data_IF_893269682212
#
_entry.id   IF_893269682212
#
_cell.length_a   1.000
_cell.length_b   1.000
_cell.length_c   1.000
_cell.angle_alpha   90.00
_cell.angle_beta   90.00
_cell.angle_gamma   90.00
#
_symmetry.space_group_name_H-M   'P 1'
#
loop_
_entity.id
_entity.type
_entity.pdbx_description
1 polymer ?
#
# COMPACT_ATOMS: atom_id res chain seq x y z
N UNK A 1 40.78 28.75 66.41
CA UNK A 1 39.85 29.15 65.43
C UNK A 1 39.65 28.40 64.32
N UNK A 2 38.94 27.81 64.11
CA UNK A 2 38.47 26.50 62.68
C UNK A 2 37.47 27.43 61.69
N UNK A 3 38.15 27.77 60.28
CA UNK A 3 37.50 28.07 59.36
C UNK A 3 36.60 27.05 58.77
N UNK A 4 35.32 27.29 58.47
CA UNK A 4 34.63 26.37 57.89
C UNK A 4 34.42 27.52 56.72
N UNK A 5 34.71 26.66 55.15
CA UNK A 5 34.37 27.04 54.21
C UNK A 5 33.49 26.52 53.56
N UNK A 6 32.58 26.85 53.29
CA UNK A 6 31.46 26.81 52.25
C UNK A 6 31.51 26.53 50.85
N UNK A 7 31.56 25.56 50.22
CA UNK A 7 31.67 25.47 49.03
C UNK A 7 30.23 25.44 47.99
N UNK A 8 29.86 26.77 47.39
CA UNK A 8 28.89 26.69 46.36
C UNK A 8 28.97 25.61 45.25
N UNK A 9 28.15 24.73 45.08
CA UNK A 9 27.95 23.79 43.49
C UNK A 9 26.68 24.63 42.74
N UNK A 10 27.29 25.35 41.77
CA UNK A 10 26.09 25.57 41.39
C UNK A 10 25.74 24.50 40.19
N UNK A 11 24.66 23.79 40.05
CA UNK A 11 24.25 22.93 38.95
C UNK A 11 23.45 23.96 37.57
N UNK A 12 24.58 23.61 36.56
CA UNK A 12 24.15 24.12 35.54
C UNK A 12 23.32 23.44 34.93
N UNK A 13 21.59 23.51 34.81
CA UNK A 13 20.76 22.68 34.17
C UNK A 13 21.06 23.14 32.59
N UNK A 14 21.31 21.82 31.79
CA UNK A 14 21.31 21.75 30.35
C UNK A 14 20.12 22.59 29.97
N UNK A 15 19.47 22.84 29.42
CA UNK A 15 18.12 23.15 28.49
C UNK A 15 18.46 23.00 27.52
N UNK A 16 18.47 21.71 26.99
CA UNK A 16 18.28 20.98 25.55
C UNK A 16 17.48 21.80 25.00
N UNK A 17 17.29 22.84 24.27
CA UNK A 17 16.01 23.39 22.88
C UNK A 17 16.23 22.57 21.96
N UNK A 18 15.09 21.19 22.04
CA UNK A 18 14.29 21.04 20.78
C UNK A 18 14.11 21.93 19.90
N UNK A 19 15.25 22.31 18.50
CA UNK A 19 14.55 22.89 17.88
C UNK A 19 13.52 21.97 16.97
N UNK A 20 12.13 22.64 17.01
CA UNK A 20 10.91 21.87 16.17
C UNK A 20 11.16 22.68 14.87
N UNK A 21 11.19 21.94 13.78
CA UNK A 21 11.53 22.54 12.10
C UNK A 21 10.14 23.13 12.32
N UNK A 22 10.39 24.13 11.31
CA UNK A 22 9.07 25.22 11.20
C UNK A 22 7.97 24.25 10.22
N UNK A 23 6.43 24.70 10.73
CA UNK A 23 5.64 23.86 9.85
C UNK A 23 5.86 24.85 8.68
N UNK A 24 5.67 24.18 7.49
CA UNK A 24 5.61 25.25 5.78
C UNK A 24 3.83 24.84 5.92
N UNK A 25 3.55 25.82 5.51
CA UNK A 25 2.12 26.11 5.13
C UNK A 25 2.15 26.12 3.75
N UNK A 26 1.12 25.33 2.69
CA UNK A 26 1.16 25.51 1.17
C UNK A 26 -0.26 25.82 1.09
N UNK A 27 -0.62 27.55 0.70
CA UNK A 27 -1.84 27.47 0.01
C UNK A 27 -2.14 27.24 -1.27
N UNK A 28 -3.41 26.97 -1.08
CA UNK A 28 -4.48 26.71 -2.16
C UNK A 28 -4.69 27.22 -3.48
N UNK A 29 -3.88 27.57 -4.21
CA UNK A 29 -3.49 28.51 -4.99
C UNK A 29 -2.54 27.83 -6.44
N UNK A 30 -3.36 28.03 -7.78
CA UNK A 30 -2.42 27.08 -8.85
C UNK A 30 -0.94 27.40 -8.78
N UNK A 31 -0.12 28.45 -8.51
CA UNK A 31 0.99 28.45 -8.18
C UNK A 31 2.34 27.62 -7.35
N UNK A 32 1.32 27.11 -6.67
CA UNK A 32 2.09 26.03 -5.91
C UNK A 32 1.49 24.70 -6.14
N UNK A 33 1.35 24.36 -7.29
CA UNK A 33 0.22 22.86 -7.38
C UNK A 33 0.90 22.77 -9.11
N UNK A 34 1.47 21.52 -9.15
CA UNK A 34 1.28 20.66 -10.42
C UNK A 34 -0.11 20.16 -10.53
N UNK A 35 -1.01 20.50 -11.03
CA UNK A 35 -2.19 19.97 -11.23
C UNK A 35 -2.96 19.70 -12.87
N UNK A 36 -3.77 18.61 -12.42
CA UNK A 36 -4.74 18.09 -13.54
C UNK A 36 -5.60 19.20 -14.46
N UNK A 37 -6.31 19.27 -15.45
CA UNK A 37 -7.60 19.86 -15.53
C UNK A 37 -8.73 19.83 -14.79
N UNK A 38 -8.71 18.60 -14.00
CA UNK A 38 -9.39 18.20 -13.07
C UNK A 38 -9.66 19.28 -11.62
N UNK A 39 -8.67 20.07 -11.92
CA UNK A 39 -8.46 20.79 -10.34
C UNK A 39 -8.97 22.10 -10.62
N UNK A 40 -9.62 22.55 -9.57
CA UNK A 40 -10.36 23.70 -9.11
C UNK A 40 -9.78 24.83 -7.91
N UNK A 41 -9.30 25.70 -8.05
CA UNK A 41 -8.74 26.33 -6.70
C UNK A 41 -10.16 27.87 -6.74
N UNK A 42 -10.71 27.61 -5.50
CA UNK A 42 -11.50 28.24 -4.95
C UNK A 42 -11.75 28.79 -3.66
N UNK A 43 -12.63 29.94 -3.64
CA UNK A 43 -12.95 29.83 -1.80
C UNK A 43 -14.42 29.09 -1.40
N UNK A 44 -14.30 28.29 -0.49
CA UNK A 44 -15.66 27.76 -0.21
C UNK A 44 -15.14 27.66 1.48
N UNK A 45 -16.91 27.87 2.69
CA UNK A 45 -16.72 28.01 3.70
C UNK A 45 -15.56 29.29 4.32
N UNK A 46 -15.55 30.18 3.83
CA UNK A 46 -14.69 31.21 4.19
C UNK A 46 -13.14 30.44 4.02
N UNK A 47 -12.96 29.60 3.25
CA UNK A 47 -11.04 29.20 3.51
C UNK A 47 -10.74 29.01 1.97
N UNK A 48 -9.47 29.13 1.75
CA UNK A 48 -8.98 28.68 0.38
C UNK A 48 -9.33 27.24 0.29
N UNK A 49 -9.15 26.28 -0.56
CA UNK A 49 -9.56 25.28 -1.08
C UNK A 49 -9.08 24.67 -2.48
N UNK A 50 -8.97 23.78 -2.76
CA UNK A 50 -8.75 22.86 -4.08
C UNK A 50 -9.39 22.29 -3.59
N UNK A 51 -10.70 22.16 -4.84
CA UNK A 51 -11.13 20.84 -5.49
C UNK A 51 -10.76 20.43 -6.25
N UNK A 52 -10.60 19.00 -6.00
CA UNK A 52 -10.12 18.03 -7.26
C UNK A 52 -10.97 16.74 -7.15
N UNK A 53 -11.15 16.90 -8.83
CA UNK A 53 -12.63 15.94 -9.41
C UNK A 53 -11.79 14.48 -9.65
N UNK A 54 -10.68 14.02 -9.18
CA UNK A 54 -9.92 13.04 -9.46
C UNK A 54 -8.72 12.90 -9.96
N UNK A 55 -8.03 12.04 -9.50
CA UNK A 55 -6.62 11.69 -9.75
C UNK A 55 -5.54 12.43 -8.71
N UNK A 56 -4.91 12.91 -8.64
CA UNK A 56 -3.28 12.94 -8.00
C UNK A 56 -2.55 14.50 -8.19
N UNK A 57 -2.79 15.43 -7.35
CA UNK A 57 -1.75 16.74 -8.04
C UNK A 57 -0.75 16.45 -6.80
N UNK A 58 0.44 17.17 -7.43
CA UNK A 58 1.71 17.47 -5.91
C UNK A 58 1.65 18.71 -6.16
N UNK A 59 2.54 18.94 -4.86
CA UNK A 59 3.25 20.23 -4.54
C UNK A 59 4.60 20.61 -5.53
N UNK A 60 4.65 21.94 -6.14
CA UNK A 60 5.54 22.15 -6.82
C UNK A 60 6.82 22.59 -5.79
N UNK A 61 8.27 21.93 -6.37
CA UNK A 61 9.19 22.71 -5.77
C UNK A 61 9.35 21.63 -4.13
N UNK A 62 8.70 20.69 -3.55
CA UNK A 62 8.61 20.21 -2.25
C UNK A 62 9.02 18.61 -2.25
N UNK A 63 9.66 18.48 -1.74
CA UNK A 63 10.49 16.85 -1.19
C UNK A 63 9.83 16.68 0.10
N UNK A 64 9.38 15.48 0.13
CA UNK A 64 9.23 15.00 1.73
C UNK A 64 9.55 14.06 1.84
N UNK A 65 10.09 13.40 3.40
CA UNK A 65 10.68 12.39 3.60
C UNK A 65 10.45 11.85 5.15
N UNK A 66 10.37 12.68 5.76
CA UNK A 66 10.23 12.43 7.42
C UNK A 66 9.23 13.64 8.06
N UNK A 67 8.72 13.32 8.90
CA UNK A 67 8.00 14.41 9.39
C UNK A 67 6.27 14.56 9.31
N UNK A 68 5.46 15.49 9.81
CA UNK A 68 4.04 15.57 9.87
C UNK A 68 3.36 15.85 8.57
N UNK A 69 2.56 15.20 7.83
CA UNK A 69 1.79 15.76 6.64
C UNK A 69 0.45 16.19 7.29
N UNK A 70 -0.38 17.41 6.69
CA UNK A 70 -1.59 17.61 7.49
C UNK A 70 -2.44 17.97 6.21
N UNK A 71 -3.74 17.64 6.28
CA UNK A 71 -4.80 18.36 5.27
C UNK A 71 -6.00 18.47 6.30
N UNK A 72 -7.10 19.32 5.68
CA UNK A 72 -8.38 19.64 6.14
C UNK A 72 -9.10 19.15 4.47
N UNK A 73 -9.96 17.77 5.03
CA UNK A 73 -10.83 17.12 3.43
C UNK A 73 -12.64 17.81 4.54
N UNK A 74 -13.34 18.12 3.18
CA UNK A 74 -14.39 18.71 3.62
C UNK A 74 -15.30 17.12 3.78
N UNK A 75 -16.20 17.49 4.47
CA UNK A 75 -17.39 15.99 4.46
C UNK A 75 -17.97 16.01 3.42
N UNK A 76 -18.39 14.58 3.24
CA UNK A 76 -18.80 14.13 1.64
C UNK A 76 -19.31 12.65 2.44
N UNK A 77 -21.00 12.99 1.62
CA UNK A 77 -21.80 11.56 2.13
C UNK A 77 -21.52 11.16 0.66
N UNK A 78 -21.73 11.82 -0.09
CA UNK A 78 -21.60 11.24 -1.67
C UNK A 78 -20.41 10.18 -1.69
N UNK A 79 -20.44 9.40 -2.68
CA UNK A 79 -19.19 8.34 -2.92
C UNK A 79 -18.02 9.26 -3.29
N UNK A 80 -16.98 9.23 -2.24
CA UNK A 80 -15.50 9.95 -2.16
C UNK A 80 -14.40 9.42 -1.66
N UNK A 81 -13.28 9.48 -1.93
CA UNK A 81 -12.16 9.46 -1.80
C UNK A 81 -11.47 10.27 -1.68
N UNK A 82 -10.49 10.62 -0.72
CA UNK A 82 -9.89 12.24 -0.52
C UNK A 82 -8.41 11.63 0.66
N UNK A 83 -7.63 11.76 0.05
CA UNK A 83 -6.12 11.40 0.88
C UNK A 83 -5.06 12.38 0.68
N UNK A 84 -3.81 11.69 1.01
CA UNK A 84 -2.63 12.39 1.23
C UNK A 84 -1.93 11.63 0.32
N UNK A 85 -0.74 11.63 -0.74
CA UNK A 85 0.35 10.91 -1.46
C UNK A 85 1.52 11.35 -1.18
N UNK A 86 2.42 10.49 -0.59
CA UNK A 86 3.69 10.89 -0.27
C UNK A 86 5.04 9.87 -0.84
N UNK A 87 6.20 11.09 -1.02
CA UNK A 87 7.87 9.86 -1.13
C UNK A 87 7.04 9.52 -2.69
N UNK A 88 6.38 10.09 -3.39
CA UNK A 88 6.37 9.89 -4.93
C UNK A 88 7.71 9.82 -5.95
N UNK A 89 7.99 8.91 -6.18
CA UNK A 89 8.95 8.67 -7.40
C UNK A 89 8.59 8.08 -8.83
N UNK A 90 8.88 9.07 -9.60
CA UNK A 90 8.03 8.01 -11.07
C UNK A 90 6.53 8.37 -10.63
N UNK A 91 6.14 6.78 -11.05
CA UNK A 91 4.76 6.53 -11.29
C UNK A 91 4.23 5.50 -9.47
N UNK A 92 5.47 5.67 -8.86
CA UNK A 92 5.20 4.77 -7.39
C UNK A 92 5.44 5.88 -6.18
N UNK A 93 4.40 6.05 -5.06
CA UNK A 93 4.51 6.32 -4.23
C UNK A 93 3.80 5.48 -2.81
N UNK A 94 3.48 6.11 -1.49
CA UNK A 94 2.63 5.98 -0.56
C UNK A 94 1.21 6.49 -0.61
N UNK A 95 0.20 6.22 -0.34
CA UNK A 95 -1.18 7.06 -0.40
C UNK A 95 -1.79 6.38 1.06
N UNK A 96 -2.22 7.31 1.69
CA UNK A 96 -3.19 7.22 2.88
C UNK A 96 -4.82 8.06 2.48
N UNK A 97 -6.05 7.13 2.51
CA UNK A 97 -6.95 8.28 1.84
C UNK A 97 -7.97 7.90 3.12
N UNK A 98 -9.23 8.40 2.62
CA UNK A 98 -10.37 8.64 3.39
C UNK A 98 -11.29 8.52 2.62
N UNK A 99 -12.24 7.11 2.86
CA UNK A 99 -13.83 7.11 1.87
C UNK A 99 -14.71 7.99 2.70
N UNK A 100 -15.14 9.07 2.62
CA UNK A 100 -16.14 9.82 3.47
C UNK A 100 -17.19 9.10 3.29
N UNK A 101 -17.84 8.77 2.09
CA UNK A 101 -19.18 8.22 2.21
C UNK A 101 -19.16 6.34 2.49
N UNK A 102 -18.16 5.81 3.46
CA UNK A 102 -18.33 4.93 4.34
C UNK A 102 -17.34 5.35 5.57
N UNK A 103 -18.07 6.24 6.23
CA UNK A 103 -18.23 6.79 7.50
C UNK A 103 -18.24 5.57 8.45
N UNK A 104 -18.10 5.19 9.58
CA UNK A 104 -18.30 4.07 10.41
C UNK A 104 -18.12 2.37 10.16
N UNK A 105 -17.94 2.32 8.81
CA UNK A 105 -17.26 1.04 8.35
C UNK A 105 -16.02 0.59 8.23
N UNK A 106 -15.36 -0.64 8.27
CA UNK A 106 -13.91 -0.81 8.88
C UNK A 106 -12.95 -0.46 7.82
N UNK A 107 -13.04 -0.22 6.55
CA UNK A 107 -12.66 0.05 5.34
C UNK A 107 -12.87 1.85 5.02
N UNK A 108 -12.98 2.59 6.41
CA UNK A 108 -13.20 4.00 6.10
C UNK A 108 -11.88 4.57 6.08
N UNK A 109 -11.02 4.62 6.11
CA UNK A 109 -9.45 4.91 5.93
C UNK A 109 -8.71 3.75 5.48
N UNK A 110 -7.98 4.01 4.64
CA UNK A 110 -7.05 2.73 3.97
C UNK A 110 -5.39 3.56 4.00
N UNK A 111 -4.49 2.59 3.90
CA UNK A 111 -3.08 2.60 3.41
C UNK A 111 -3.19 1.52 2.20
N UNK A 112 -2.01 2.42 1.19
CA UNK A 112 -1.87 1.28 0.02
C UNK A 112 -0.65 1.95 -0.74
N UNK A 113 0.50 1.45 -1.29
CA UNK A 113 1.46 1.59 -1.81
C UNK A 113 0.65 2.02 -3.44
N UNK A 114 0.98 2.78 -4.52
CA UNK A 114 1.04 2.76 -5.87
C UNK A 114 2.14 2.38 -6.62
N UNK A 115 1.78 1.50 -7.47
CA UNK A 115 3.17 0.81 -8.37
C UNK A 115 2.97 1.40 -9.69
N UNK A 116 3.68 1.70 -10.27
CA UNK A 116 3.32 2.08 -11.78
C UNK A 116 1.89 2.54 -11.62
N UNK A 117 1.45 3.85 -10.88
CA UNK A 117 0.11 4.17 -10.82
C UNK A 117 -1.06 3.25 -10.58
N UNK A 118 -0.73 2.17 -10.05
CA UNK A 118 -2.32 1.37 -9.66
C UNK A 118 -2.27 0.98 -8.08
N UNK A 119 -3.52 1.09 -7.85
CA UNK A 119 -3.41 1.14 -6.35
C UNK A 119 -3.39 -0.43 -5.92
N UNK A 120 -3.24 -1.14 -4.77
CA UNK A 120 -2.77 -2.19 -4.45
C UNK A 120 -3.49 -2.64 -2.66
N UNK A 121 -4.51 -1.64 -2.70
CA UNK A 121 -5.34 -1.89 -1.02
C UNK A 121 -5.71 -3.24 -1.23
N UNK A 122 -6.45 -4.13 -2.18
CA UNK A 122 -6.57 -5.56 -1.84
C UNK A 122 -5.77 -6.20 -1.52
N UNK A 123 -4.39 -6.07 -1.49
CA UNK A 123 -3.52 -6.70 -1.16
C UNK A 123 -3.03 -6.31 0.71
N UNK A 124 -3.21 -4.97 0.82
CA UNK A 124 -2.67 -4.69 2.30
C UNK A 124 -4.07 -4.84 3.27
N UNK A 125 -5.43 -5.70 3.45
CA UNK A 125 -6.13 -5.37 4.49
C UNK A 125 -6.09 -5.43 5.43
N UNK A 126 -4.70 -5.30 6.52
CA UNK A 126 -4.21 -5.47 7.74
C UNK A 126 -4.44 -3.97 7.74
N UNK A 127 -3.88 -2.58 6.63
CA UNK A 127 -3.64 -1.28 6.90
C UNK A 127 -5.20 -0.67 6.21
N UNK A 128 -6.17 -0.88 6.93
CA UNK A 128 -7.64 -0.56 6.71
C UNK A 128 -8.30 -0.41 8.46
N UNK A 129 -8.98 0.83 8.42
CA UNK A 129 -9.63 1.38 9.73
C UNK A 129 -10.88 2.02 9.28
N UNK A 130 -11.75 1.76 10.86
CA UNK A 130 -12.96 2.02 11.32
C UNK A 130 -12.84 3.40 11.57
N UNK A 131 -13.46 4.44 10.89
CA UNK A 131 -13.39 5.99 11.35
C UNK A 131 -14.71 6.57 11.68
N UNK A 132 -14.86 7.12 12.25
CA UNK A 132 -16.29 7.69 12.32
C UNK A 132 -15.95 9.33 11.58
N UNK A 133 -16.39 9.80 10.42
CA UNK A 133 -15.85 11.10 9.89
C UNK A 133 -17.47 12.02 10.16
N UNK A 134 -16.66 13.50 10.40
CA UNK A 134 -17.60 14.96 10.30
C UNK A 134 -18.35 14.55 9.48
N UNK A 135 -19.86 14.75 9.70
CA UNK A 135 -21.09 14.45 8.64
C UNK A 135 -21.37 15.80 7.89
N UNK A 136 -20.52 17.14 8.43
CA UNK A 136 -20.26 18.61 8.05
C UNK A 136 -19.60 19.20 8.41
N UNK A 137 -19.16 20.26 7.56
CA UNK A 137 -16.96 21.00 8.21
C UNK A 137 -16.35 19.87 7.70
N UNK A 138 -14.98 20.34 8.36
CA UNK A 138 -13.94 19.63 7.83
C UNK A 138 -13.67 18.31 8.80
N UNK A 139 -13.14 17.75 8.36
CA UNK A 139 -12.35 16.47 8.63
C UNK A 139 -10.67 16.77 8.74
N UNK A 140 -10.01 16.34 9.77
CA UNK A 140 -8.18 16.74 9.61
C UNK A 140 -8.10 15.40 9.29
N UNK A 141 -7.08 15.04 8.25
CA UNK A 141 -6.18 13.78 7.76
C UNK A 141 -4.90 14.49 8.13
N UNK A 142 -3.92 13.94 9.23
CA UNK A 142 -2.89 13.47 9.62
C UNK A 142 -1.85 12.59 9.40
N UNK A 143 -0.58 12.59 8.76
CA UNK A 143 0.34 11.56 9.03
C UNK A 143 1.84 12.05 9.18
N UNK A 144 2.24 11.08 10.45
CA UNK A 144 3.44 11.35 11.27
C UNK A 144 4.38 9.85 10.50
N UNK A 145 4.97 10.66 9.42
CA UNK A 145 6.22 9.60 9.01
C UNK A 145 7.68 9.68 9.59
N UNK A 146 8.11 8.17 10.12
CA UNK A 146 9.33 7.87 10.50
C UNK A 146 10.09 6.79 10.14
N UNK A 147 10.97 7.17 9.26
CA UNK A 147 11.53 6.37 7.82
C UNK A 147 10.82 5.31 7.58
N UNK A 148 10.42 3.97 7.65
CA UNK A 148 9.18 3.14 7.06
C UNK A 148 8.39 3.00 7.76
N UNK A 149 7.68 3.52 8.88
CA UNK A 149 6.86 3.66 9.26
C UNK A 149 5.95 4.75 9.47
N UNK A 150 4.78 4.89 9.75
CA UNK A 150 3.65 5.75 9.70
C UNK A 150 2.49 5.57 10.56
N UNK A 151 1.88 6.72 11.42
CA UNK A 151 1.07 6.92 12.07
C UNK A 151 -0.31 7.62 11.81
N UNK A 152 -1.22 7.45 10.87
CA UNK A 152 -2.20 7.98 10.88
C UNK A 152 -3.75 8.62 12.12
N UNK A 153 -3.72 9.54 11.78
CA UNK A 153 -4.63 10.30 12.83
C UNK A 153 -6.07 11.39 11.97
N UNK A 154 -7.04 10.66 12.40
CA UNK A 154 -8.40 11.42 11.61
C UNK A 154 -8.98 12.44 12.91
N UNK A 155 -9.24 13.78 12.64
CA UNK A 155 -9.40 14.86 13.60
C UNK A 155 -8.78 14.71 15.19
N UNK A 156 -7.67 14.57 15.10
CA UNK A 156 -6.64 14.41 16.12
C UNK A 156 -6.59 12.71 16.37
N UNK A 157 -7.49 12.28 16.59
CA UNK A 157 -7.57 10.44 16.68
C UNK A 157 -6.56 9.50 16.20
N UNK A 158 -5.60 9.19 16.79
CA UNK A 158 -5.04 7.68 15.86
C UNK A 158 -5.82 7.11 15.65
N UNK A 159 -5.48 6.72 14.26
CA UNK A 159 -7.08 5.17 13.68
C UNK A 159 -5.96 4.27 13.25
N UNK A 160 -4.65 4.75 12.58
CA UNK A 160 -4.10 3.46 11.71
C UNK A 160 -2.50 3.64 12.72
N UNK A 161 -1.92 2.33 12.66
CA UNK A 161 -0.44 2.65 12.68
C UNK A 161 0.59 1.46 11.51
N UNK A 162 1.00 2.19 10.60
CA UNK A 162 1.67 1.53 9.23
C UNK A 162 3.16 1.03 9.58
N UNK A 163 3.28 -0.53 10.39
CA UNK A 163 4.88 -0.29 10.87
C UNK A 163 5.96 -0.14 9.81
N UNK A 164 5.33 -0.88 8.50
CA UNK A 164 6.15 -0.99 6.78
C UNK A 164 5.17 -0.07 5.86
N UNK A 165 6.19 0.59 5.26
CA UNK A 165 5.69 1.42 4.36
C UNK A 165 6.09 0.62 3.12
N UNK A 166 5.33 0.62 2.18
CA UNK A 166 6.18 -0.68 0.93
C UNK A 166 6.65 -0.35 0.18
N UNK A 167 6.53 0.84 -0.43
CA UNK A 167 7.42 1.24 -1.40
C UNK A 167 9.17 1.78 -1.04
N UNK A 168 9.95 1.56 -1.53
CA UNK A 168 11.32 1.59 -1.59
C UNK A 168 11.79 2.86 -0.95
N UNK A 169 11.08 3.85 -1.36
CA UNK A 169 11.07 5.30 -0.96
C UNK A 169 11.52 5.79 0.16
N UNK A 170 12.27 6.29 0.34
CA UNK A 170 12.47 7.20 1.53
C UNK A 170 12.12 8.92 1.39
N UNK A 171 12.11 9.22 0.44
CA UNK A 171 11.96 10.54 0.38
C UNK A 171 11.26 10.34 -1.34
N UNK A 172 10.35 11.66 -1.51
CA UNK A 172 9.58 11.93 -3.06
C UNK A 172 9.33 13.24 -2.79
N UNK A 173 8.04 13.12 -4.14
CA UNK A 173 7.13 14.41 -4.48
C UNK A 173 5.73 14.27 -3.21
N UNK A 174 5.54 15.09 -2.70
CA UNK A 174 4.17 15.00 -1.87
C UNK A 174 2.46 15.68 -2.50
N UNK A 175 1.80 14.81 -1.86
CA UNK A 175 0.14 15.57 -2.83
C UNK A 175 -0.54 15.55 -1.98
N UNK A 176 -2.06 15.49 -2.65
CA UNK A 176 -3.12 14.64 -2.61
C UNK A 176 -3.98 13.80 -3.68
N UNK A 177 -4.48 13.18 -2.84
CA UNK A 177 -5.09 12.18 -4.06
C UNK A 177 -7.34 12.70 -3.75
N UNK A 178 -7.27 12.33 -4.95
CA UNK A 178 -8.94 11.84 -4.66
C UNK A 178 -9.23 11.18 -5.75
N UNK A 179 -10.72 10.28 -5.51
CA UNK A 179 -11.39 9.89 -6.39
C UNK A 179 -12.65 10.34 -6.44
N UNK A 180 -13.43 10.90 -7.30
CA UNK A 180 -14.94 11.34 -7.37
C UNK A 180 -14.18 12.64 -6.94
N UNK A 181 -15.38 14.07 -6.70
CA UNK A 181 -14.69 15.18 -6.36
C UNK A 181 -14.89 15.53 -4.51
N UNK A 182 -13.87 16.00 -4.26
CA UNK A 182 -13.61 16.83 -2.58
C UNK A 182 -12.98 17.53 -2.88
N UNK A 183 -12.96 19.03 -1.83
CA UNK A 183 -12.09 19.93 -1.31
C UNK A 183 -11.31 19.78 -0.07
N UNK A 184 -9.80 19.99 -0.45
CA UNK A 184 -9.21 20.05 0.54
C UNK A 184 -8.96 21.63 0.75
N UNK A 185 -8.22 21.78 2.25
CA UNK A 185 -7.87 23.13 2.57
C UNK A 185 -6.64 22.62 3.88
N UNK A 186 -5.91 23.95 4.16
CA UNK A 186 -4.94 24.21 4.99
C UNK A 186 -3.98 23.11 5.03
N UNK A 187 -3.20 22.57 4.13
CA UNK A 187 -2.43 21.83 3.54
C UNK A 187 -0.74 21.75 4.14
N UNK A 188 -0.53 21.39 5.21
CA UNK A 188 0.83 21.56 6.12
C UNK A 188 1.71 20.57 5.82
N UNK A 189 3.14 20.51 5.89
CA UNK A 189 4.60 19.53 5.96
C UNK A 189 5.54 20.60 7.64
N UNK A 190 5.55 19.66 8.13
CA UNK A 190 6.43 19.67 9.12
C UNK A 190 7.64 18.65 9.40
N UNK A 191 8.29 18.98 8.69
CA UNK A 191 9.80 17.98 8.22
C UNK A 191 10.20 18.05 9.71
N UNK A 192 10.70 16.52 9.47
CA UNK A 192 10.91 15.84 11.21
C UNK A 192 12.94 15.22 10.76
N UNK A 193 13.93 15.44 11.38
CA UNK A 193 14.21 14.42 11.74
C UNK A 193 14.09 13.14 11.90
N UNK A 194 13.89 11.80 11.33
CA UNK A 194 13.86 10.74 11.69
C UNK A 194 14.80 10.22 13.15
N UNK A 195 13.61 9.67 14.00
CA UNK A 195 13.88 9.43 15.27
C UNK A 195 14.25 7.82 14.97
N UNK A 196 15.26 7.30 15.65
CA UNK A 196 15.47 5.74 15.96
C UNK A 196 14.32 5.37 17.02
N UNK A 197 13.43 4.77 16.73
CA UNK A 197 12.44 3.75 17.59
C UNK A 197 13.35 3.08 18.54
N UNK A 198 13.88 3.33 19.49
CA UNK A 198 14.84 1.86 19.82
C UNK A 198 13.29 1.45 20.85
N UNK A 199 12.12 1.51 21.18
CA UNK A 199 10.97 0.98 21.59
C UNK A 199 10.27 0.17 20.23
N UNK A 200 10.50 0.34 18.94
CA UNK A 200 9.37 0.01 18.22
C UNK A 200 9.93 -1.67 17.39
N UNK A 201 11.35 -1.65 18.01
CA UNK A 201 11.94 -2.60 18.17
C UNK A 201 11.62 -3.90 19.19
N UNK A 202 10.98 -3.63 19.51
CA UNK A 202 10.36 -4.51 20.82
C UNK A 202 8.87 -5.34 20.21
N UNK A 203 8.66 -4.89 19.52
CA UNK A 203 6.93 -4.82 19.08
C UNK A 203 6.97 -5.67 17.79
N UNK A 204 8.43 -5.55 16.90
CA UNK A 204 8.12 -6.39 15.72
C UNK A 204 8.60 -7.49 15.76
N UNK A 205 8.46 -7.95 16.82
CA UNK A 205 9.20 -9.61 17.45
C UNK A 205 7.81 -10.40 17.56
N UNK A 206 6.22 -9.90 17.44
CA UNK A 206 5.30 -10.84 17.43
C UNK A 206 4.21 -11.08 16.68
N UNK A 207 4.79 -9.98 15.74
CA UNK A 207 3.56 -11.04 14.14
C UNK A 207 5.08 -11.08 12.65
N UNK A 208 5.88 -10.72 13.13
CA UNK A 208 7.14 -10.98 12.09
C UNK A 208 7.12 -12.75 11.85
N UNK A 209 6.35 -13.71 12.57
CA UNK A 209 6.50 -15.03 12.47
C UNK A 209 6.63 -15.59 11.64
N UNK A 210 5.95 -14.81 10.62
CA UNK A 210 5.31 -15.67 8.99
C UNK A 210 7.00 -15.41 8.24
N UNK A 211 7.66 -14.31 8.44
CA UNK A 211 9.43 -14.40 7.90
C UNK A 211 10.09 -15.28 8.38
N UNK A 212 9.66 -16.13 9.69
CA UNK A 212 10.49 -17.55 10.05
C UNK A 212 10.20 -18.54 9.67
N UNK A 213 8.57 -18.51 8.86
CA UNK A 213 8.07 -19.65 8.40
C UNK A 213 8.62 -20.37 7.15
N UNK A 214 9.66 -21.41 7.29
CA UNK A 214 10.21 -21.92 5.80
C UNK A 214 9.46 -22.63 5.13
N UNK A 215 7.96 -22.63 5.24
CA UNK A 215 7.45 -22.98 4.22
C UNK A 215 6.86 -22.51 3.53
N UNK A 216 6.70 -20.72 3.87
CA UNK A 216 6.55 -19.79 2.78
C UNK A 216 7.17 -19.81 1.24
N UNK A 217 6.38 -19.78 0.44
CA UNK A 217 7.51 -19.41 -1.34
C UNK A 217 7.64 -18.07 -1.27
N UNK A 218 9.06 -17.70 -0.70
CA UNK A 218 9.83 -16.13 -0.73
C UNK A 218 9.98 -15.88 -2.25
N UNK A 219 10.84 -17.09 -2.52
CA UNK A 219 11.25 -16.86 -4.40
C UNK A 219 10.38 -17.25 -5.37
N UNK A 220 10.09 -16.29 -6.52
CA UNK A 220 9.01 -16.51 -7.62
C UNK A 220 9.81 -16.08 -8.62
N UNK A 221 9.66 -17.08 -9.98
CA UNK A 221 10.20 -16.45 -11.70
C UNK A 221 8.91 -15.82 -11.85
N UNK A 222 8.91 -14.39 -12.71
CA UNK A 222 7.71 -14.13 -13.35
C UNK A 222 8.12 -13.61 -14.57
N UNK A 223 6.58 -14.09 -16.06
CA UNK A 223 7.40 -13.26 -16.78
C UNK A 223 7.06 -11.46 -16.99
N UNK A 224 6.76 -10.89 -18.14
CA UNK A 224 6.55 -9.69 -18.17
C UNK A 224 4.87 -9.88 -17.91
N UNK A 225 3.83 -8.37 -18.12
CA UNK A 225 2.74 -8.75 -18.49
C UNK A 225 2.09 -8.66 -19.76
N UNK A 226 1.16 -9.33 -19.98
CA UNK A 226 0.47 -9.34 -21.53
C UNK A 226 -1.07 -8.99 -21.43
N UNK A 227 -1.72 -8.25 -22.07
CA UNK A 227 -3.17 -8.26 -22.22
C UNK A 227 -4.13 -9.90 -22.54
N UNK A 228 -5.15 -10.01 -21.36
CA UNK A 228 -5.70 -11.22 -20.76
C UNK A 228 -6.52 -11.50 -22.61
N UNK A 229 -6.09 -12.70 -23.02
CA UNK A 229 -6.80 -12.94 -24.10
C UNK A 229 -7.11 -14.90 -23.71
N UNK A 230 -8.29 -15.60 -23.74
CA UNK A 230 -8.83 -16.58 -22.93
C UNK A 230 -8.55 -17.73 -24.03
N UNK A 231 -7.79 -17.27 -25.11
CA UNK A 231 -7.85 -18.41 -25.89
C UNK A 231 -5.75 -18.85 -26.09
N UNK A 232 -5.19 -17.46 -25.61
CA UNK A 232 -3.66 -17.39 -25.42
C UNK A 232 -2.97 -17.90 -23.96
N UNK A 233 -3.99 -18.31 -23.04
CA UNK A 233 -3.59 -18.96 -21.91
C UNK A 233 -3.61 -20.64 -22.09
N UNK A 234 -2.33 -20.81 -22.91
CA UNK A 234 -1.91 -22.29 -22.86
C UNK A 234 -1.07 -22.42 -22.44
N UNK A 235 -0.21 -24.05 -21.80
CA UNK A 235 0.96 -23.74 -21.23
C UNK A 235 2.30 -23.86 -22.25
N UNK A 236 1.70 -24.38 -23.28
CA UNK A 236 3.05 -24.55 -24.40
C UNK A 236 3.49 -22.72 -24.74
N UNK A 237 2.76 -22.08 -24.80
CA UNK A 237 3.10 -20.40 -25.03
C UNK A 237 4.00 -20.07 -23.67
N UNK A 238 3.45 -20.51 -22.33
CA UNK A 238 4.19 -19.67 -21.24
C UNK A 238 5.50 -20.02 -20.86
N UNK A 239 5.15 -21.77 -21.38
CA UNK A 239 6.44 -22.50 -20.66
C UNK A 239 8.00 -21.87 -21.31
N UNK A 240 7.65 -21.34 -22.43
CA UNK A 240 9.15 -20.55 -23.55
C UNK A 240 9.38 -19.31 -22.75
N UNK A 241 8.34 -18.56 -22.11
CA UNK A 241 8.53 -17.59 -21.91
C UNK A 241 9.64 -17.14 -21.43
N UNK A 242 10.35 -15.61 -21.25
CA UNK A 242 11.08 -15.11 -20.51
C UNK A 242 11.12 -15.03 -18.79
N UNK A 243 11.31 -15.22 -18.04
CA UNK A 243 11.56 -15.29 -16.97
C UNK A 243 12.81 -14.56 -15.53
N UNK A 244 12.02 -13.78 -15.34
CA UNK A 244 12.68 -12.50 -13.76
C UNK A 244 12.33 -13.26 -12.25
N UNK A 245 13.42 -13.64 -11.70
CA UNK A 245 13.27 -13.98 -10.35
C UNK A 245 13.20 -12.74 -9.49
N UNK A 246 12.12 -12.77 -8.91
CA UNK A 246 11.28 -11.79 -7.64
C UNK A 246 11.34 -12.38 -6.50
N UNK A 247 11.65 -11.39 -5.38
CA UNK A 247 11.62 -11.57 -3.73
C UNK A 247 10.03 -11.22 -3.22
N UNK A 248 9.53 -12.02 -2.60
CA UNK A 248 8.20 -11.79 -1.65
C UNK A 248 8.72 -10.58 -0.56
N UNK A 249 7.27 -10.06 -0.25
CA UNK A 249 8.01 -9.57 0.68
C UNK A 249 8.04 -10.23 2.27
N UNK A 250 7.98 -9.98 3.20
CA UNK A 250 8.71 -10.41 4.62
C UNK A 250 7.54 -11.53 5.29
N UNK A 251 5.72 -10.95 4.49
CA UNK A 251 4.85 -11.43 4.74
C UNK A 251 4.52 -12.76 3.79
N UNK A 252 5.27 -12.93 3.03
CA UNK A 252 4.82 -14.28 1.78
C UNK A 252 4.09 -13.69 1.12
N UNK A 253 3.32 -12.54 0.74
CA UNK A 253 2.92 -11.67 -0.14
C UNK A 253 4.29 -11.31 -1.68
N UNK A 254 3.80 -11.89 -2.52
CA UNK A 254 4.75 -11.46 -4.36
C UNK A 254 3.62 -10.17 -4.65
N UNK A 255 4.09 -9.03 -4.31
CA UNK A 255 3.11 -8.01 -4.64
C UNK A 255 3.91 -7.53 -6.37
N UNK A 256 2.79 -8.60 -7.54
CA UNK A 256 3.67 -8.18 -8.74
C UNK A 256 3.57 -6.95 -9.48
N UNK A 257 2.49 -6.21 -9.21
CA UNK A 257 2.59 -4.75 -9.51
C UNK A 257 3.81 -4.00 -8.81
N UNK A 258 4.72 -4.38 -8.44
CA UNK A 258 6.08 -3.88 -8.15
C UNK A 258 7.28 -3.61 -9.08
N UNK A 259 6.71 -5.00 -9.50
CA UNK A 259 7.81 -5.32 -10.41
C UNK A 259 7.45 -5.27 -11.58
N UNK A 260 6.16 -5.50 -12.66
CA UNK A 260 5.57 -5.39 -13.44
C UNK A 260 4.12 -4.17 -13.76
N UNK A 261 4.43 -3.55 -14.74
CA UNK A 261 3.48 -2.53 -15.11
C UNK A 261 2.29 -3.44 -15.99
N UNK A 262 1.11 -3.27 -15.32
CA UNK A 262 -0.37 -3.38 -16.28
C UNK A 262 0.09 -2.73 -17.99
N UNK A 263 -0.45 -2.88 -18.79
CA UNK A 263 -1.03 -2.09 -20.37
C UNK A 263 -2.10 -1.07 -19.73
N UNK A 264 -2.58 -0.73 -18.80
CA UNK A 264 -4.08 0.17 -18.12
C UNK A 264 -3.49 0.23 -16.35
N UNK A 265 -4.16 0.91 -15.85
CA UNK A 265 -3.91 1.20 -14.80
C UNK A 265 -4.76 2.80 -14.35
N UNK A 266 -5.40 2.50 -13.01
CA UNK A 266 -6.26 3.55 -12.29
C UNK A 266 -8.20 3.15 -12.48
N UNK A 267 -8.68 3.81 -13.21
CA UNK A 267 -10.10 3.82 -13.31
C UNK A 267 -10.78 1.98 -13.24
N UNK A 268 -11.03 1.33 -12.71
CA UNK A 268 -11.61 -0.38 -12.58
C UNK A 268 -12.48 -0.28 -13.89
N UNK A 269 -13.55 0.48 -14.00
CA UNK A 269 -14.29 0.34 -15.17
C UNK A 269 -13.67 0.13 -16.55
N UNK A 270 -12.50 1.21 -17.20
CA UNK A 270 -11.95 1.38 -18.06
C UNK A 270 -10.50 0.16 -18.12
N UNK A 271 -10.02 -0.39 -17.43
CA UNK A 271 -8.62 -0.98 -17.16
C UNK A 271 -9.11 -2.23 -18.16
N UNK A 272 -8.25 -2.71 -18.63
CA UNK A 272 -7.90 -4.00 -19.52
C UNK A 272 -7.67 -5.29 -18.31
N UNK A 273 -8.13 -5.91 -18.69
CA UNK A 273 -7.54 -7.39 -17.60
C UNK A 273 -6.25 -7.81 -18.36
N UNK A 274 -5.29 -8.15 -17.36
CA UNK A 274 -3.60 -8.58 -17.65
C UNK A 274 -3.00 -9.55 -16.82
N UNK A 275 -2.45 -10.51 -17.83
CA UNK A 275 -1.84 -11.56 -16.83
C UNK A 275 -0.56 -11.78 -17.11
N UNK A 276 0.03 -12.42 -16.21
CA UNK A 276 1.52 -13.09 -16.06
C UNK A 276 1.44 -14.83 -15.52
N UNK A 277 2.72 -15.09 -15.59
CA UNK A 277 3.10 -16.56 -15.17
C UNK A 277 4.22 -16.47 -14.31
N UNK A 278 3.43 -16.32 -12.92
CA UNK A 278 4.73 -16.77 -11.55
C UNK A 278 4.63 -18.07 -11.57
N UNK A 279 5.88 -18.51 -11.53
CA UNK A 279 6.29 -19.91 -11.30
C UNK A 279 7.30 -20.26 -10.58
N UNK A 280 7.17 -21.37 -9.90
CA UNK A 280 8.17 -22.38 -8.83
C UNK A 280 8.55 -23.48 -8.78
N UNK A 281 9.51 -24.30 -8.09
CA UNK A 281 9.75 -25.42 -8.30
C UNK A 281 9.39 -26.17 -6.73
N UNK A 282 9.68 -27.01 -6.75
CA UNK A 282 9.53 -28.56 -5.51
C UNK A 282 10.03 -29.22 -5.86
N UNK A 283 11.13 -30.31 -5.26
CA UNK A 283 11.79 -31.22 -5.13
C UNK A 283 11.09 -32.30 -4.05
N UNK A 284 10.24 -33.34 -4.97
CA UNK A 284 9.86 -34.76 -3.94
C UNK A 284 10.77 -35.79 -3.77
N UNK A 285 10.88 -36.21 -2.89
CA UNK A 285 11.67 -37.52 -2.69
C UNK A 285 11.20 -38.54 -3.43
N UNK A 286 10.03 -38.83 -3.63
CA UNK A 286 8.71 -40.15 -4.33
C UNK A 286 7.62 -39.70 -4.79
N UNK A 287 7.05 -39.79 -5.00
CA UNK A 287 5.62 -39.88 -5.41
C UNK A 287 4.68 -39.57 -4.47
N UNK A 288 4.07 -38.01 -3.80
CA UNK A 288 3.66 -37.77 -3.01
C UNK A 288 2.65 -36.72 -3.35
N UNK A 289 1.67 -36.90 -2.58
CA UNK A 289 0.36 -35.81 -2.70
C UNK A 289 1.15 -34.47 -1.91
N UNK A 290 1.42 -33.36 -2.12
CA UNK A 290 1.58 -32.60 -0.65
C UNK A 290 0.73 -31.31 -1.08
N UNK A 291 0.05 -30.86 0.41
CA UNK A 291 -0.87 -29.75 0.32
C UNK A 291 -0.19 -28.22 0.13
N UNK A 292 -0.80 -27.35 -0.54
CA UNK A 292 -0.17 -26.04 -0.94
C UNK A 292 -1.47 -25.13 -0.35
N UNK A 293 -0.85 -24.39 0.73
CA UNK A 293 -2.07 -23.55 1.07
C UNK A 293 -1.22 -22.07 0.16
N UNK A 294 -2.89 -21.67 -0.62
CA UNK A 294 -2.39 -20.04 -1.42
C UNK A 294 -3.44 -19.12 -1.33
N UNK A 295 -3.46 -17.85 -1.96
CA UNK A 295 -4.12 -16.83 -2.60
C UNK A 295 -3.76 -16.28 -3.60
N UNK A 296 -4.69 -15.17 -4.34
CA UNK A 296 -4.06 -14.32 -5.48
C UNK A 296 -5.19 -13.44 -5.07
N UNK A 297 -5.03 -12.86 -6.04
CA UNK A 297 -5.72 -11.32 -6.79
C UNK A 297 -6.65 -12.06 -7.97
N UNK A 298 -7.27 -11.44 -8.17
CA UNK A 298 -8.74 -11.62 -8.91
C UNK A 298 -8.44 -12.86 -9.51
N UNK A 299 -8.17 -13.36 -10.96
CA UNK A 299 -7.91 -14.54 -11.01
C UNK A 299 -6.95 -15.67 -11.37
N UNK A 300 -7.25 -16.63 -11.00
CA UNK A 300 -5.67 -17.57 -11.21
C UNK A 300 -6.17 -18.99 -12.17
N UNK A 301 -5.09 -19.65 -12.77
CA UNK A 301 -5.24 -20.65 -13.28
C UNK A 301 -3.66 -21.38 -12.84
N UNK A 302 -3.71 -22.45 -12.41
CA UNK A 302 -2.64 -23.03 -11.57
C UNK A 302 -2.53 -24.16 -12.69
N UNK A 303 -1.33 -24.83 -12.60
CA UNK A 303 -0.53 -25.60 -13.84
C UNK A 303 0.68 -26.49 -12.71
N UNK A 304 0.65 -27.90 -12.77
CA UNK A 304 1.59 -28.54 -12.05
C UNK A 304 1.74 -29.44 -13.18
N UNK A 305 3.33 -29.48 -13.78
CA UNK A 305 3.93 -30.15 -14.76
C UNK A 305 3.11 -30.10 -16.61
N UNK A 306 2.69 -28.65 -16.51
CA UNK A 306 2.36 -28.09 -17.25
C UNK A 306 0.79 -28.88 -17.35
N UNK A 307 0.23 -29.47 -16.33
CA UNK A 307 -1.38 -29.82 -16.20
C UNK A 307 -2.16 -28.83 -15.57
N UNK A 308 -3.15 -28.10 -16.29
CA UNK A 308 -3.95 -27.21 -15.41
C UNK A 308 -4.76 -27.86 -13.99
N UNK A 309 -4.15 -27.40 -12.76
CA UNK A 309 -5.48 -28.59 -11.50
C UNK A 309 -6.23 -27.34 -10.75
N UNK A 310 -5.85 -26.23 -11.16
CA UNK A 310 -6.49 -25.29 -10.16
C UNK A 310 -7.31 -23.74 -11.09
N UNK A 311 -8.45 -23.67 -11.31
CA UNK A 311 -9.16 -22.46 -11.48
C UNK A 311 -9.65 -21.56 -10.59
N UNK A 312 -9.78 -20.18 -10.30
CA UNK A 312 -10.22 -19.78 -9.23
C UNK A 312 -10.70 -18.23 -9.59
N UNK A 313 -11.42 -17.18 -8.88
CA UNK A 313 -11.92 -16.25 -9.30
C UNK A 313 -12.03 -15.53 -7.93
N UNK A 314 -11.57 -15.03 -6.99
CA UNK A 314 -11.47 -13.83 -5.91
C UNK A 314 -11.59 -12.14 -6.99
N UNK A 315 -11.86 -11.79 -7.42
CA UNK A 315 -12.12 -10.92 -8.48
C UNK A 315 -13.13 -9.74 -7.22
N UNK A 316 -12.44 -8.71 -7.60
CA UNK A 316 -13.46 -7.04 -6.83
C UNK A 316 -14.19 -7.18 -7.43
N UNK A 317 -15.86 -7.22 -6.60
CA UNK A 317 -17.15 -7.15 -6.47
C UNK A 317 -17.91 -8.87 -7.39
N UNK A 318 -17.07 -10.00 -7.70
CA UNK A 318 -17.04 -11.32 -8.20
C UNK A 318 -18.61 -11.91 -7.44
N UNK A 319 -18.24 -11.53 -5.88
CA UNK A 319 -19.54 -12.17 -5.17
C UNK A 319 -20.07 -11.39 -4.46
N UNK A 320 -20.51 -10.40 -5.24
CA UNK A 320 -21.55 -9.36 -5.17
C UNK A 320 -20.97 -7.61 -5.08
N UNK A 321 -21.30 -6.59 -4.51
CA UNK A 321 -20.74 -5.00 -4.79
C UNK A 321 -20.02 -4.94 -3.82
N UNK A 322 -19.75 -5.65 -2.26
CA UNK A 322 -19.26 -5.49 -1.28
C UNK A 322 -17.88 -6.74 -1.50
N UNK A 323 -17.92 -7.58 -2.03
CA UNK A 323 -16.82 -8.40 -2.07
C UNK A 323 -15.96 -7.40 -2.46
N UNK A 324 -14.80 -7.54 -1.72
CA UNK A 324 -13.40 -6.87 -1.73
C UNK A 324 -12.28 -7.86 -2.27
N UNK A 325 -12.38 -8.85 -2.84
CA UNK A 325 -11.28 -9.66 -3.32
C UNK A 325 -10.17 -9.63 -2.01
N UNK A 326 -10.14 -9.69 -0.84
CA UNK A 326 -8.62 -9.50 -0.07
C UNK A 326 -7.96 -10.97 -0.09
N UNK A 327 -6.56 -11.38 -0.21
CA UNK A 327 -5.52 -12.01 -0.34
C UNK A 327 -5.73 -12.49 1.26
N UNK A 328 -5.47 -13.93 1.27
CA UNK A 328 -5.24 -14.82 2.79
C UNK A 328 -4.35 -16.08 2.98
N UNK A 329 -3.31 -15.83 3.01
CA UNK A 329 -2.32 -16.94 3.38
C UNK A 329 -3.10 -18.74 3.44
N UNK A 330 -3.98 -18.59 3.89
CA UNK A 330 -5.17 -19.86 4.35
C UNK A 330 -6.00 -20.09 4.08
N UNK A 331 -6.71 -19.20 2.61
CA UNK A 331 -7.88 -19.15 1.93
C UNK A 331 -8.53 -20.45 0.85
N UNK A 332 -7.47 -20.77 0.44
CA UNK A 332 -7.40 -21.85 -0.56
C UNK A 332 -6.20 -22.78 -0.59
N UNK A 333 -6.97 -24.09 -0.64
CA UNK A 333 -5.73 -25.06 -0.29
C UNK A 333 -5.93 -26.31 -1.87
N UNK A 334 -4.76 -26.85 -2.01
CA UNK A 334 -4.63 -27.84 -2.98
C UNK A 334 -3.55 -28.55 -2.69
N UNK A 335 -4.43 -29.68 -3.38
CA UNK A 335 -3.60 -31.19 -3.08
C UNK A 335 -3.05 -31.31 -4.29
N UNK A 336 -1.60 -31.41 -4.28
CA UNK A 336 -0.97 -31.73 -5.60
C UNK A 336 -0.12 -32.88 -5.63
N UNK A 337 -0.38 -33.43 -6.64
CA UNK A 337 -0.20 -34.88 -7.00
C UNK A 337 2.00 -34.55 -7.24
N UNK A 338 2.78 -34.28 -6.97
CA UNK A 338 4.10 -34.71 -6.99
C UNK A 338 4.38 -35.55 -7.50
N UNK A 339 5.42 -35.94 -8.47
CA UNK A 339 6.19 -36.88 -9.10
C UNK A 339 7.35 -37.00 -8.27
N UNK A 340 8.45 -38.04 -7.96
CA UNK A 340 9.60 -38.19 -7.94
C UNK A 340 10.63 -37.25 -8.44
N UNK A 341 11.18 -36.42 -8.32
CA UNK A 341 12.43 -35.78 -8.85
C UNK A 341 11.30 -33.63 -9.02
N UNK A 342 11.86 -33.15 -9.85
CA UNK A 342 11.42 -31.20 -9.82
C UNK A 342 10.48 -31.70 -10.47
N UNK A 343 9.22 -30.59 -9.60
CA UNK A 343 7.89 -30.58 -10.25
C UNK A 343 8.15 -29.07 -10.32
N UNK A 344 7.21 -28.54 -11.50
CA UNK A 344 7.23 -27.11 -11.60
C UNK A 344 6.03 -26.70 -11.49
N UNK A 345 5.68 -25.76 -11.09
CA UNK A 345 4.34 -25.39 -10.82
C UNK A 345 4.28 -23.60 -11.65
N UNK A 346 3.28 -23.27 -11.95
CA UNK A 346 2.82 -22.01 -12.64
C UNK A 346 1.70 -21.62 -12.45
N UNK A 347 1.58 -20.45 -11.97
CA UNK A 347 0.30 -19.80 -11.61
C UNK A 347 0.24 -18.58 -12.42
N UNK A 348 -0.72 -18.57 -13.46
CA UNK A 348 -1.35 -17.66 -14.38
C UNK A 348 -1.91 -16.65 -13.31
N UNK A 349 -1.74 -15.25 -13.29
CA UNK A 349 -2.49 -15.08 -12.40
C UNK A 349 -3.19 -13.96 -13.28
N UNK A 350 -4.04 -13.24 -13.23
CA UNK A 350 -4.74 -12.22 -14.17
C UNK A 350 -5.55 -11.00 -12.80
N UNK A 351 -5.57 -9.97 -13.21
CA UNK A 351 -5.61 -8.74 -12.79
C UNK A 351 -5.95 -7.25 -13.30
N UNK A 352 -7.42 -7.07 -13.04
CA UNK A 352 -7.65 -5.64 -13.77
C UNK A 352 -7.87 -4.68 -12.86
N UNK A 353 -8.31 -4.69 -11.91
CA UNK A 353 -7.03 -3.39 -10.94
C UNK A 353 -7.52 -3.85 -9.31
N UNK A 354 -7.20 -3.01 -8.73
CA UNK A 354 -6.99 -2.78 -7.10
C UNK A 354 -5.74 -3.26 -6.16
N UNK A 355 -5.10 -4.47 -6.81
CA UNK A 355 -3.81 -4.83 -6.50
C UNK A 355 -3.44 -6.30 -7.15
N UNK A 356 -2.39 -6.02 -7.94
CA UNK A 356 -1.85 -8.08 -8.69
C UNK A 356 -0.90 -8.51 -7.53
N UNK A 357 -1.43 -9.60 -7.03
CA UNK A 357 -0.77 -10.20 -6.11
C UNK A 357 -0.69 -11.82 -5.73
N UNK A 358 0.50 -12.63 -5.39
CA UNK A 358 -0.21 -13.93 -5.26
C UNK A 358 0.70 -14.50 -3.91
N UNK A 359 0.12 -15.27 -3.09
CA UNK A 359 0.57 -15.41 -2.12
C UNK A 359 0.68 -17.20 -1.67
N UNK A 360 1.72 -18.13 -1.40
CA UNK A 360 1.21 -18.98 -1.02
C UNK A 360 2.93 -19.68 -0.24
N UNK A 361 2.08 -20.94 0.63
CA UNK A 361 3.50 -21.77 1.65
C UNK A 361 3.04 -23.21 0.97
N UNK A 362 4.05 -23.98 1.75
CA UNK A 362 3.47 -25.84 1.70
C UNK A 362 3.03 -25.78 2.85
N UNK A 363 2.23 -27.30 3.21
CA UNK A 363 2.00 -27.28 4.18
C UNK A 363 2.92 -29.04 4.93
#
# INVERSE_FOLDING_TARGET
MAKISYSFIAFFGLQLAISQSPEIKIDMVASNWNVSQETTFERFDNRETLLLNGGRVTVKNHRFTNGTIEVDVYANANRSFAGITFRKQNNTMEEVYMRLHKSNQVDAVQYTPIYNNESNWQLYRENQAKVSFKNTGWNNLRIEVNNQSAEVFVNDEKVMTIDELRTDQNDGEIGLFALFPNRFSNFRITPKDAVDRTDAVARTKKDNDLSADSSIITTWEITKAKPYKAEEIRFENFEKEEYMTVKTEASGLLPISKYIKKSSSGNFEQNEEDYIVAATTVYASNDETKLLSFDYSDRIMVYLNGKAVFKGNNAFRAKGIQYMGHIDINTNKLYLPLKKGTNKIHCVVMDKANGWGLIAKWE
#
